data_IF_840430681634
#
_entry.id   IF_840430681634
#
_cell.length_a   1.000
_cell.length_b   1.000
_cell.length_c   1.000
_cell.angle_alpha   90.00
_cell.angle_beta   90.00
_cell.angle_gamma   90.00
#
_symmetry.space_group_name_H-M   'P 1'
#
loop_
_entity.id
_entity.type
_entity.pdbx_description
1 polymer ?
#
# COMPACT_ATOMS: atom_id res chain seq x y z
N UNK A 1 34.74 34.35 -0.06
CA UNK A 1 33.41 33.82 0.08
C UNK A 1 34.22 32.48 1.06
N UNK A 2 33.66 31.86 2.23
CA UNK A 2 33.76 30.90 2.99
C UNK A 2 32.80 30.28 2.69
N UNK A 3 33.43 28.70 1.79
CA UNK A 3 33.17 27.54 1.67
C UNK A 3 32.69 26.34 2.40
N UNK A 4 31.16 26.54 2.83
CA UNK A 4 30.61 25.14 3.31
C UNK A 4 30.78 24.06 2.73
N UNK A 5 31.83 22.95 3.90
CA UNK A 5 31.72 21.34 2.71
C UNK A 5 30.40 20.92 3.63
N UNK A 6 29.77 20.37 3.06
CA UNK A 6 28.44 19.08 3.17
C UNK A 6 28.83 17.77 2.93
N UNK A 7 28.91 16.99 3.53
CA UNK A 7 28.91 15.58 3.42
C UNK A 7 27.77 15.22 2.99
N UNK A 8 27.16 14.17 1.90
CA UNK A 8 25.79 13.64 1.67
C UNK A 8 26.34 12.09 1.01
N UNK A 9 25.35 11.13 1.41
CA UNK A 9 25.37 9.67 0.17
C UNK A 9 25.45 10.10 -0.97
N UNK A 10 26.52 9.69 -1.58
CA UNK A 10 26.48 10.10 -3.15
C UNK A 10 25.23 9.99 -3.64
N UNK A 11 24.49 9.02 -3.71
CA UNK A 11 23.29 8.53 -4.17
C UNK A 11 22.33 10.14 -3.88
N UNK A 12 22.36 10.32 -3.14
CA UNK A 12 21.69 12.01 -2.99
C UNK A 12 22.39 13.02 -2.99
N UNK A 13 23.17 13.03 -3.81
CA UNK A 13 23.82 14.54 -4.17
C UNK A 13 22.92 15.00 -5.27
N UNK A 14 22.42 13.79 -6.42
CA UNK A 14 21.75 14.59 -7.65
C UNK A 14 20.37 14.67 -6.97
N UNK A 15 20.01 14.20 -5.97
CA UNK A 15 18.11 14.68 -5.85
C UNK A 15 18.02 16.32 -5.10
N UNK A 16 19.55 16.62 -4.27
CA UNK A 16 19.88 18.30 -4.16
C UNK A 16 20.18 19.11 -5.03
N UNK A 17 20.67 18.37 -5.85
CA UNK A 17 21.14 19.28 -7.46
C UNK A 17 20.04 19.74 -7.82
N UNK A 18 20.29 21.10 -8.96
CA UNK A 18 19.32 21.88 -9.57
C UNK A 18 18.35 22.15 -9.22
N UNK A 19 16.88 22.55 -9.67
CA UNK A 19 15.72 22.50 -9.78
C UNK A 19 15.03 21.22 -9.61
N UNK A 20 14.17 21.29 -8.44
CA UNK A 20 12.98 20.32 -8.53
C UNK A 20 11.57 20.44 -7.71
N UNK A 21 10.47 20.14 -8.20
CA UNK A 21 9.23 20.21 -7.24
C UNK A 21 9.51 19.18 -6.36
N UNK A 22 9.77 18.00 -6.28
CA UNK A 22 9.70 16.82 -5.87
C UNK A 22 10.76 16.39 -5.24
N UNK A 23 11.30 15.96 -4.30
CA UNK A 23 12.45 15.33 -3.79
C UNK A 23 12.27 14.51 -3.23
N UNK A 24 12.91 13.08 -2.69
CA UNK A 24 12.61 12.24 -2.00
C UNK A 24 13.46 10.91 -1.97
N UNK A 25 13.25 9.98 -0.68
CA UNK A 25 14.29 8.93 -0.71
C UNK A 25 13.03 8.04 0.07
N UNK A 26 13.47 6.73 -1.16
CA UNK A 26 12.23 5.79 -0.14
C UNK A 26 13.70 4.41 0.66
N UNK A 27 13.73 3.40 0.77
CA UNK A 27 14.23 2.11 1.06
C UNK A 27 14.25 1.86 2.31
N UNK A 28 15.07 0.87 2.57
CA UNK A 28 15.38 0.19 4.40
C UNK A 28 15.93 0.91 5.40
N UNK A 29 15.79 0.83 6.54
CA UNK A 29 16.72 1.15 7.60
C UNK A 29 18.23 1.42 7.49
N UNK A 30 18.03 2.54 8.32
CA UNK A 30 19.64 2.90 8.64
C UNK A 30 20.41 3.27 7.30
N UNK A 31 19.55 4.03 6.17
CA UNK A 31 19.98 4.66 5.10
C UNK A 31 20.13 6.20 5.09
N UNK A 32 20.54 6.36 6.03
CA UNK A 32 20.74 8.08 6.64
C UNK A 32 19.82 8.39 5.60
N UNK A 33 18.66 8.40 5.23
CA UNK A 33 17.73 8.93 4.91
C UNK A 33 16.81 10.53 5.20
N UNK A 34 16.28 10.43 6.83
CA UNK A 34 15.79 11.44 7.28
C UNK A 34 16.87 12.27 8.02
N UNK A 35 18.12 11.98 8.48
CA UNK A 35 19.30 12.29 8.83
C UNK A 35 19.85 13.30 7.71
N UNK A 36 20.20 13.34 6.25
CA UNK A 36 20.46 13.78 5.49
C UNK A 36 19.35 14.83 4.99
N UNK A 37 18.11 14.40 4.42
CA UNK A 37 16.89 15.57 4.33
C UNK A 37 16.64 16.55 5.83
N UNK A 38 16.83 15.94 6.93
CA UNK A 38 17.21 17.41 8.17
C UNK A 38 18.05 18.34 7.29
N UNK A 39 19.39 17.63 7.58
CA UNK A 39 20.00 18.46 7.32
C UNK A 39 19.84 19.74 6.43
N UNK A 40 19.81 18.96 5.18
CA UNK A 40 19.46 19.66 3.82
C UNK A 40 18.07 20.60 4.38
N UNK A 41 17.17 20.38 4.66
CA UNK A 41 16.37 21.71 4.94
C UNK A 41 16.91 22.33 5.97
N UNK A 42 17.87 22.26 6.37
CA UNK A 42 18.55 23.58 7.27
C UNK A 42 19.49 24.20 6.53
N UNK A 43 20.29 23.83 5.58
CA UNK A 43 21.07 24.25 4.61
C UNK A 43 20.21 25.25 3.41
N UNK A 44 18.79 24.67 3.05
CA UNK A 44 18.08 25.73 2.33
C UNK A 44 17.65 26.62 3.25
N UNK A 45 17.55 26.72 4.54
CA UNK A 45 17.24 27.35 5.54
C UNK A 45 17.83 28.33 5.79
N UNK A 46 19.31 27.80 5.33
CA UNK A 46 20.02 28.79 5.55
C UNK A 46 20.16 30.21 4.41
N UNK A 47 20.50 28.86 2.65
CA UNK A 47 20.82 29.39 1.32
C UNK A 47 19.27 30.86 1.79
N UNK A 48 17.44 30.45 1.83
CA UNK A 48 16.76 31.27 1.92
C UNK A 48 17.01 32.56 2.76
N UNK A 49 17.40 32.77 3.55
CA UNK A 49 17.85 33.58 5.21
C UNK A 49 18.78 34.50 3.72
N UNK A 50 19.84 33.90 3.42
CA UNK A 50 20.80 34.95 2.92
C UNK A 50 20.48 35.71 1.49
N UNK A 51 19.51 34.77 0.67
CA UNK A 51 18.93 35.20 -0.34
C UNK A 51 17.99 36.34 -0.10
N UNK A 52 17.49 36.77 1.56
CA UNK A 52 16.71 37.55 1.83
C UNK A 52 15.47 37.15 1.59
N UNK A 53 14.96 35.81 1.21
CA UNK A 53 13.93 35.33 1.47
C UNK A 53 12.71 35.10 2.75
N UNK A 54 12.15 34.84 2.99
CA UNK A 54 11.14 34.90 4.09
C UNK A 54 10.07 33.84 3.96
N UNK A 55 9.78 33.13 4.96
CA UNK A 55 8.71 31.54 4.85
C UNK A 55 9.15 30.96 6.10
N UNK A 56 8.21 29.98 5.66
CA UNK A 56 8.86 28.45 6.76
C UNK A 56 9.04 27.35 5.80
N UNK A 57 9.58 26.26 6.79
CA UNK A 57 9.71 24.83 6.56
C UNK A 57 8.91 24.07 7.16
N UNK A 58 7.57 23.72 6.20
CA UNK A 58 7.11 22.75 7.34
C UNK A 58 7.63 21.24 7.24
N UNK A 59 7.79 20.80 8.67
CA UNK A 59 8.14 19.57 9.01
C UNK A 59 6.55 18.77 9.34
N UNK A 60 6.33 17.28 8.13
CA UNK A 60 5.19 16.86 8.56
C UNK A 60 5.34 15.47 8.56
N UNK A 61 4.21 14.44 9.14
CA UNK A 61 3.72 13.39 9.43
C UNK A 61 2.65 13.07 9.27
N UNK A 62 1.91 11.69 8.86
CA UNK A 62 0.26 11.53 9.45
C UNK A 62 -0.29 11.92 10.47
N UNK A 63 0.00 11.53 11.54
CA UNK A 63 0.09 12.01 13.04
C UNK A 63 1.05 13.00 13.74
N UNK A 64 0.58 13.47 14.64
CA UNK A 64 1.26 15.03 15.54
C UNK A 64 2.13 14.31 16.22
N UNK A 65 1.54 13.48 17.21
CA UNK A 65 2.40 12.19 18.47
C UNK A 65 3.69 12.29 18.18
N UNK A 66 4.25 12.03 17.40
CA UNK A 66 5.56 11.20 16.84
C UNK A 66 6.79 12.61 16.39
N UNK A 67 5.64 13.59 15.97
CA UNK A 67 6.52 14.44 15.15
C UNK A 67 7.36 15.49 15.86
N UNK A 68 7.09 15.75 17.12
CA UNK A 68 7.94 17.08 18.09
C UNK A 68 8.78 16.60 18.61
N UNK A 69 8.52 15.01 18.54
CA UNK A 69 9.83 14.14 19.84
C UNK A 69 11.06 13.55 18.76
N UNK A 70 10.68 13.51 17.04
CA UNK A 70 11.30 12.67 16.56
C UNK A 70 12.01 13.82 14.97
N UNK A 71 11.23 14.31 14.65
CA UNK A 71 11.74 14.88 13.27
C UNK A 71 11.61 16.29 13.78
N UNK A 72 11.33 16.90 14.48
CA UNK A 72 11.95 18.28 15.21
C UNK A 72 13.52 18.38 16.05
N UNK A 73 13.65 16.85 16.42
CA UNK A 73 14.68 16.30 17.43
C UNK A 73 16.37 16.08 16.28
N UNK A 74 15.73 15.31 15.45
CA UNK A 74 16.31 15.21 14.18
C UNK A 74 17.02 15.97 13.30
N UNK A 75 16.12 17.80 13.18
CA UNK A 75 16.73 18.78 12.71
C UNK A 75 17.40 19.65 13.82
N UNK A 76 16.98 19.28 14.74
CA UNK A 76 18.41 20.03 16.31
C UNK A 76 19.49 19.41 16.03
N UNK A 77 19.85 18.22 16.16
CA UNK A 77 20.93 17.55 15.93
C UNK A 77 22.05 17.50 14.36
N UNK A 78 21.17 18.01 13.36
CA UNK A 78 21.61 18.00 11.89
C UNK A 78 21.99 19.32 11.90
N UNK A 79 21.41 20.45 12.49
CA UNK A 79 21.81 22.16 12.47
C UNK A 79 23.17 21.87 13.88
N UNK A 80 22.90 21.03 15.28
CA UNK A 80 24.34 21.44 15.60
C UNK A 80 25.37 20.28 15.38
N UNK A 81 25.59 19.35 14.32
CA UNK A 81 26.30 18.94 14.17
C UNK A 81 27.27 19.50 13.12
N UNK A 82 26.63 20.53 12.71
CA UNK A 82 27.32 21.63 11.50
C UNK A 82 27.49 22.88 12.44
N UNK A 83 28.95 23.54 12.82
CA UNK A 83 28.89 24.44 13.19
C UNK A 83 28.92 25.91 13.06
N UNK A 84 28.70 25.75 11.30
CA UNK A 84 28.09 27.01 10.93
C UNK A 84 26.73 27.20 10.76
N UNK A 85 25.95 26.27 10.75
CA UNK A 85 24.75 26.39 10.70
C UNK A 85 23.84 26.48 12.34
N UNK A 86 24.52 25.73 13.49
CA UNK A 86 24.67 25.73 15.01
C UNK A 86 24.86 27.71 15.41
N UNK A 87 25.87 28.39 14.39
CA UNK A 87 25.74 29.79 14.86
C UNK A 87 24.94 30.35 14.02
N UNK A 88 24.02 30.09 12.95
CA UNK A 88 23.07 30.93 12.84
C UNK A 88 22.02 30.58 13.10
N UNK A 89 21.69 29.48 13.65
CA UNK A 89 20.27 29.05 14.00
C UNK A 89 19.89 29.43 15.44
N UNK A 90 18.94 29.99 16.29
CA UNK A 90 18.07 29.80 17.11
C UNK A 90 17.40 29.03 17.47
N UNK A 91 17.54 27.90 18.23
CA UNK A 91 16.76 26.63 18.75
C UNK A 91 16.97 26.94 20.16
N UNK A 92 15.29 26.43 20.37
CA UNK A 92 14.46 26.47 21.91
C UNK A 92 14.21 24.65 22.06
N UNK A 93 13.47 24.57 22.66
CA UNK A 93 12.71 23.95 23.00
C UNK A 93 11.64 23.38 22.14
N UNK A 94 10.74 23.95 21.74
CA UNK A 94 9.68 24.02 21.19
C UNK A 94 9.77 24.78 19.29
N UNK A 95 10.62 24.70 19.25
CA UNK A 95 11.12 26.00 17.94
C UNK A 95 12.41 25.87 17.29
N UNK A 96 12.38 26.33 16.16
CA UNK A 96 13.73 26.10 15.21
C UNK A 96 13.54 27.46 14.24
N UNK A 97 14.10 28.20 14.23
CA UNK A 97 14.52 29.35 13.70
C UNK A 97 15.87 29.99 12.73
N UNK A 98 16.03 30.89 12.07
CA UNK A 98 17.42 31.37 11.94
C UNK A 98 17.34 32.88 12.82
N UNK A 99 18.50 33.38 13.33
CA UNK A 99 18.51 34.23 14.02
C UNK A 99 18.05 35.48 13.66
N UNK A 100 18.56 35.73 12.29
CA UNK A 100 17.57 36.68 11.30
C UNK A 100 16.06 36.83 11.71
N UNK A 101 15.39 35.63 12.00
CA UNK A 101 13.86 35.30 12.12
C UNK A 101 13.40 35.23 9.86
N UNK A 102 13.70 35.21 9.34
CA UNK A 102 13.99 35.15 7.83
C UNK A 102 12.87 33.93 7.90
N UNK A 103 13.75 32.66 8.66
CA UNK A 103 12.96 31.23 8.28
C UNK A 103 12.73 30.70 9.75
N UNK A 104 11.62 30.07 9.52
CA UNK A 104 11.25 29.18 11.16
C UNK A 104 10.61 28.26 10.55
N UNK A 105 10.99 26.87 11.41
CA UNK A 105 9.93 25.85 11.18
C UNK A 105 8.80 25.70 12.09
N UNK A 106 7.99 25.02 10.78
CA UNK A 106 6.28 24.61 11.76
C UNK A 106 6.40 23.27 11.83
N UNK A 107 5.56 22.77 12.21
CA UNK A 107 5.07 20.74 12.54
C UNK A 107 4.36 20.92 11.98
N UNK A 108 3.19 20.02 11.89
CA UNK A 108 2.28 19.25 11.42
C UNK A 108 1.87 18.13 11.17
N UNK A 109 1.03 17.76 11.75
CA UNK A 109 0.32 16.44 12.09
C UNK A 109 -0.58 16.43 10.39
N UNK A 110 -0.92 16.04 9.74
CA UNK A 110 -1.12 15.96 8.13
C UNK A 110 -3.17 15.76 8.56
N UNK A 111 -2.83 14.63 9.34
CA UNK A 111 -4.39 14.21 9.11
C UNK A 111 -5.28 15.23 10.11
N UNK A 112 -5.27 15.70 10.86
CA UNK A 112 -5.98 16.83 11.65
C UNK A 112 -6.03 18.12 11.66
N UNK A 113 -4.33 18.76 11.14
CA UNK A 113 -4.25 20.12 11.78
C UNK A 113 -3.85 20.94 10.37
N UNK A 114 -3.73 20.47 9.08
CA UNK A 114 -3.45 20.75 7.89
C UNK A 114 -3.97 22.35 7.72
N UNK A 115 -5.52 22.36 8.01
CA UNK A 115 -6.66 23.28 8.21
C UNK A 115 -5.80 24.61 8.56
N UNK A 116 -5.33 24.05 9.21
CA UNK A 116 -4.68 25.74 10.34
C UNK A 116 -3.22 26.08 9.93
N UNK A 117 -2.83 25.88 9.17
CA UNK A 117 -1.72 25.79 8.40
C UNK A 117 -1.87 26.74 6.96
N UNK A 118 -2.82 26.17 5.89
CA UNK A 118 -3.59 26.73 4.93
C UNK A 118 -3.40 28.38 4.79
N UNK A 119 -3.97 29.27 6.09
CA UNK A 119 -3.94 30.42 6.25
C UNK A 119 -2.51 31.54 6.39
N UNK A 120 -1.80 30.51 6.95
CA UNK A 120 -0.84 31.14 8.04
C UNK A 120 0.67 31.49 7.56
N UNK A 121 1.18 30.38 6.73
CA UNK A 121 2.48 30.98 6.37
C UNK A 121 2.42 30.50 4.95
N UNK A 122 3.95 31.15 4.40
CA UNK A 122 4.40 31.13 3.30
C UNK A 122 5.67 29.67 3.47
N UNK A 123 4.62 28.86 2.92
CA UNK A 123 5.66 27.45 2.76
C UNK A 123 6.54 26.95 1.48
N UNK A 124 7.56 27.05 2.02
CA UNK A 124 8.75 27.28 1.23
C UNK A 124 9.34 25.60 0.62
N UNK A 125 9.35 24.86 1.66
CA UNK A 125 9.89 23.43 2.07
C UNK A 125 8.55 22.67 2.18
N UNK A 126 7.94 21.42 1.82
CA UNK A 126 7.09 20.67 2.90
C UNK A 126 8.28 19.22 3.06
N UNK A 127 8.51 19.32 4.39
CA UNK A 127 9.48 17.85 4.10
C UNK A 127 8.15 16.42 5.00
N UNK A 128 8.08 16.05 4.39
CA UNK A 128 7.11 14.81 4.93
C UNK A 128 7.77 13.82 5.41
N UNK A 129 8.27 13.33 6.63
CA UNK A 129 8.72 12.17 7.01
C UNK A 129 7.77 11.29 7.36
N UNK A 130 8.55 9.57 7.18
CA UNK A 130 7.40 8.66 7.06
C UNK A 130 6.30 8.75 6.41
N UNK A 131 6.73 8.96 5.49
CA UNK A 131 5.36 9.08 4.65
C UNK A 131 4.59 7.87 4.22
N UNK A 132 4.83 6.70 4.26
CA UNK A 132 4.40 5.28 4.39
C UNK A 132 2.89 5.49 4.55
N UNK A 133 3.05 6.25 6.03
CA UNK A 133 1.11 6.40 6.49
C UNK A 133 0.31 7.35 5.75
N UNK A 134 0.76 8.21 4.99
CA UNK A 134 0.19 9.43 4.66
C UNK A 134 -0.81 9.04 4.02
N UNK A 135 -1.91 9.23 3.95
CA UNK A 135 -3.23 9.35 3.79
C UNK A 135 -3.25 9.85 2.08
N UNK A 136 -3.83 9.10 0.94
CA UNK A 136 -4.57 10.14 -0.24
C UNK A 136 -4.87 11.47 -0.10
N UNK A 137 -5.60 11.32 1.40
CA UNK A 137 -6.86 12.56 1.03
C UNK A 137 -5.87 13.68 1.85
N UNK A 138 -4.88 13.29 2.77
CA UNK A 138 -3.71 14.01 3.48
C UNK A 138 -2.54 14.84 2.03
N UNK A 139 -2.60 13.46 0.98
CA UNK A 139 -1.99 14.41 -0.31
C UNK A 139 -2.39 15.33 -0.75
N UNK A 140 -3.83 15.09 -1.06
CA UNK A 140 -4.51 15.71 -1.96
C UNK A 140 -4.87 17.35 -1.56
N UNK A 141 -4.37 17.71 -0.04
CA UNK A 141 -4.71 18.66 0.96
C UNK A 141 -3.38 19.38 0.82
N UNK A 142 -2.15 18.60 1.27
CA UNK A 142 -1.08 19.24 1.07
C UNK A 142 -0.55 19.71 0.10
N UNK A 143 -0.61 19.32 -1.34
CA UNK A 143 -0.01 19.89 -2.59
C UNK A 143 -0.03 20.78 -2.85
N UNK A 144 -1.57 21.41 -2.80
CA UNK A 144 -1.87 22.47 -3.57
C UNK A 144 -1.89 23.95 -2.07
N UNK A 145 -1.38 23.02 -0.75
CA UNK A 145 -1.20 24.50 0.27
C UNK A 145 0.31 24.65 0.06
N UNK A 146 1.33 24.08 -0.38
CA UNK A 146 2.98 24.49 -0.78
C UNK A 146 2.47 25.49 -2.01
N UNK A 147 2.24 26.14 -2.28
CA UNK A 147 2.19 27.08 -3.29
C UNK A 147 2.88 28.60 -4.08
N UNK A 148 4.05 28.68 -3.32
CA UNK A 148 4.52 29.38 -3.49
C UNK A 148 5.58 29.53 -4.97
N UNK A 149 5.87 29.87 -5.50
CA UNK A 149 6.91 29.74 -6.64
C UNK A 149 7.85 29.39 -6.21
N UNK A 150 9.01 28.51 -6.87
CA UNK A 150 10.01 27.74 -6.40
C UNK A 150 9.84 26.52 -5.05
N UNK A 151 8.88 26.57 -4.60
CA UNK A 151 8.49 25.62 -3.06
C UNK A 151 8.28 24.30 -3.64
N UNK A 152 9.40 23.99 -2.60
CA UNK A 152 9.25 22.32 -2.88
C UNK A 152 9.00 20.95 -2.00
N UNK A 153 8.40 20.07 -2.47
CA UNK A 153 7.73 18.83 -1.21
C UNK A 153 8.75 18.13 -1.51
N UNK A 154 9.68 17.80 0.20
CA UNK A 154 10.26 16.62 0.14
C UNK A 154 9.90 15.28 0.94
N UNK A 155 10.14 14.34 0.36
CA UNK A 155 9.55 12.75 0.69
C UNK A 155 10.39 12.14 1.31
N UNK A 156 10.45 11.58 2.59
CA UNK A 156 11.53 10.32 2.81
C UNK A 156 10.05 8.82 3.52
N UNK A 157 10.63 7.88 3.15
CA UNK A 157 9.82 6.82 3.68
C UNK A 157 10.50 5.28 3.61
N UNK A 158 9.76 4.48 4.52
CA UNK A 158 10.16 3.23 4.53
C UNK A 158 8.90 2.37 3.90
N UNK A 159 9.45 1.62 2.46
CA UNK A 159 7.95 1.02 1.53
C UNK A 159 7.59 -0.16 2.78
N UNK A 160 6.12 0.42 2.93
CA UNK A 160 5.46 -1.23 3.74
C UNK A 160 4.95 -1.76 3.15
N UNK A 161 3.88 -1.61 2.37
CA UNK A 161 2.70 -1.82 1.35
C UNK A 161 2.96 -1.33 0.22
N UNK A 162 2.38 -2.43 -0.79
CA UNK A 162 2.41 -2.31 -2.42
C UNK A 162 1.30 -1.26 -2.62
N UNK A 163 1.22 -0.16 -2.95
CA UNK A 163 0.21 0.69 -3.61
C UNK A 163 -0.21 1.26 -2.11
N UNK A 164 0.96 1.93 -1.19
CA UNK A 164 -0.03 2.81 -0.37
C UNK A 164 0.11 4.12 -1.34
N UNK A 165 -0.89 4.93 -0.87
CA UNK A 165 -0.92 6.55 -1.13
C UNK A 165 0.38 7.12 -1.96
N UNK A 166 1.57 6.94 -1.09
CA UNK A 166 3.00 7.29 -1.22
C UNK A 166 3.50 6.71 -2.22
N UNK A 167 3.75 5.27 -2.00
CA UNK A 167 4.23 4.39 -3.32
C UNK A 167 3.40 4.86 -4.59
N UNK A 168 2.01 4.86 -4.60
CA UNK A 168 1.71 5.10 -5.86
C UNK A 168 1.97 6.58 -6.59
N UNK A 169 1.65 7.40 -5.82
CA UNK A 169 2.15 8.80 -6.34
C UNK A 169 3.79 9.33 -6.25
N UNK A 170 4.59 8.36 -5.62
CA UNK A 170 5.73 9.10 -5.37
C UNK A 170 6.95 7.91 -6.59
N UNK A 171 6.53 6.67 -6.48
CA UNK A 171 7.58 5.42 -6.25
C UNK A 171 6.71 5.00 -8.05
N UNK A 172 5.38 4.53 -8.20
CA UNK A 172 4.85 3.94 -9.38
C UNK A 172 4.19 4.84 -10.43
N UNK A 173 3.99 6.41 -10.25
CA UNK A 173 3.30 7.14 -11.10
C UNK A 173 4.15 8.09 -10.34
N UNK A 174 5.69 8.49 -10.88
CA UNK A 174 6.36 9.31 -9.89
C UNK A 174 5.83 10.83 -11.02
N UNK A 175 5.82 11.76 -10.18
CA UNK A 175 5.58 12.99 -11.45
C UNK A 175 6.98 13.41 -12.13
N UNK A 176 6.88 14.48 -13.32
CA UNK A 176 7.29 14.92 -14.04
C UNK A 176 8.64 15.47 -13.33
N UNK A 177 9.97 15.55 -13.78
CA UNK A 177 10.76 15.78 -13.08
C UNK A 177 11.15 16.07 -11.22
N UNK A 178 10.29 15.01 -11.00
CA UNK A 178 11.01 14.43 -9.33
C UNK A 178 12.24 14.28 -9.46
N UNK A 179 13.07 14.37 -8.11
CA UNK A 179 14.01 13.47 -7.86
C UNK A 179 13.72 12.81 -6.93
N UNK A 180 13.81 11.81 -6.89
CA UNK A 180 13.39 10.38 -5.87
C UNK A 180 14.47 9.47 -6.05
N UNK A 181 15.31 8.82 -4.97
CA UNK A 181 15.96 7.93 -5.17
C UNK A 181 15.74 6.41 -4.36
N UNK A 182 15.99 5.24 -4.63
CA UNK A 182 15.71 4.35 -3.55
C UNK A 182 17.61 4.20 -2.59
N UNK A 183 17.17 4.43 -1.26
CA UNK A 183 18.50 4.39 -0.26
C UNK A 183 18.39 3.45 0.52
N UNK A 184 19.19 2.40 0.57
CA UNK A 184 19.54 1.41 1.47
C UNK A 184 20.66 1.49 2.44
N UNK A 185 21.08 0.46 3.65
CA UNK A 185 21.93 0.84 4.72
C UNK A 185 23.62 0.63 3.66
N UNK A 186 23.50 0.08 2.75
CA UNK A 186 24.71 -0.59 1.49
C UNK A 186 25.00 1.23 0.86
N UNK A 187 24.01 2.50 0.64
CA UNK A 187 23.88 3.85 0.20
C UNK A 187 24.54 4.55 1.28
N UNK A 188 24.84 4.01 2.80
CA UNK A 188 25.15 5.34 3.84
C UNK A 188 26.60 4.79 3.90
N UNK A 189 27.67 5.62 3.82
CA UNK A 189 28.77 5.84 4.08
C UNK A 189 29.30 5.87 5.58
N UNK A 190 28.47 6.38 6.70
CA UNK A 190 28.36 6.32 7.55
C UNK A 190 27.37 5.04 8.50
N UNK A 191 27.32 3.70 7.53
CA UNK A 191 26.33 3.06 8.48
C UNK A 191 27.26 2.21 9.85
N UNK A 192 25.97 2.81 10.82
CA UNK A 192 27.26 2.21 12.16
C UNK A 192 27.17 0.59 12.52
N UNK A 193 28.06 0.74 13.01
CA UNK A 193 28.53 -0.76 13.38
C UNK A 193 27.49 -1.84 14.13
N UNK A 194 27.11 -1.00 15.22
CA UNK A 194 26.23 -1.40 16.07
C UNK A 194 24.37 -1.77 15.59
N UNK A 195 24.34 -1.00 13.97
CA UNK A 195 23.39 -1.28 13.35
C UNK A 195 23.84 -2.43 12.14
N UNK A 196 24.98 -2.92 11.93
CA UNK A 196 25.70 -3.59 11.35
C UNK A 196 25.51 -5.02 11.87
N UNK A 197 25.54 -5.06 13.18
CA UNK A 197 25.53 -6.50 14.08
C UNK A 197 24.01 -6.71 14.01
N UNK A 198 23.14 -6.29 14.19
CA UNK A 198 21.88 -6.03 14.27
C UNK A 198 21.17 -6.54 12.88
N UNK A 199 21.32 -6.02 11.84
CA UNK A 199 21.48 -6.99 10.11
C UNK A 199 21.81 -8.00 10.11
N UNK A 200 23.01 -8.27 10.74
CA UNK A 200 23.83 -9.15 10.21
C UNK A 200 22.81 -10.78 11.43
N UNK A 201 22.23 -10.17 12.23
CA UNK A 201 21.96 -11.51 13.19
C UNK A 201 20.26 -11.26 12.68
N UNK A 202 19.46 -10.28 12.48
CA UNK A 202 18.37 -10.57 11.46
C UNK A 202 18.22 -10.82 9.97
N UNK A 203 19.85 -11.27 9.35
CA UNK A 203 19.48 -11.94 8.39
C UNK A 203 20.11 -13.62 8.40
N UNK A 204 20.25 -13.89 10.15
CA UNK A 204 20.51 -15.67 10.59
C UNK A 204 18.85 -16.09 10.98
N UNK A 205 17.99 -14.50 11.65
CA UNK A 205 17.06 -15.20 12.52
C UNK A 205 15.67 -15.11 11.65
N UNK A 206 15.40 -14.03 11.05
CA UNK A 206 14.86 -13.26 10.27
C UNK A 206 13.87 -14.75 8.90
N UNK A 207 13.13 -14.42 8.19
CA UNK A 207 12.87 -14.33 7.04
C UNK A 207 13.54 -14.02 5.89
N UNK A 208 13.91 -14.38 4.73
CA UNK A 208 14.00 -13.33 3.87
C UNK A 208 13.17 -12.54 3.13
N UNK A 209 11.97 -12.54 3.55
CA UNK A 209 10.95 -11.51 2.90
C UNK A 209 10.53 -10.30 3.89
N UNK A 210 10.88 -10.71 5.59
CA UNK A 210 10.64 -9.82 6.84
C UNK A 210 12.43 -8.91 6.40
N UNK A 211 13.62 -9.52 6.23
CA UNK A 211 14.87 -9.00 6.06
C UNK A 211 14.65 -8.13 4.93
N UNK A 212 14.34 -8.28 3.51
CA UNK A 212 14.57 -7.71 3.02
C UNK A 212 13.46 -6.26 3.19
N UNK A 213 12.23 -6.55 3.63
CA UNK A 213 11.59 -4.92 4.23
C UNK A 213 12.02 -4.17 5.10
N UNK A 214 12.69 -5.04 6.15
CA UNK A 214 13.67 -3.91 7.15
C UNK A 214 14.97 -3.44 6.56
N UNK A 215 15.65 -4.10 5.78
CA UNK A 215 16.70 -3.51 5.26
C UNK A 215 17.07 -2.81 3.77
N UNK A 216 16.35 -4.02 2.77
CA UNK A 216 16.35 -3.58 1.18
C UNK A 216 15.56 -2.62 1.15
N UNK A 217 14.46 -2.31 1.70
CA UNK A 217 13.49 -1.54 1.48
C UNK A 217 11.98 -2.35 0.40
N UNK A 218 12.12 -3.71 0.15
CA UNK A 218 11.25 -4.01 -0.10
C UNK A 218 10.00 -3.61 0.93
N UNK A 219 8.59 -4.33 0.10
CA UNK A 219 7.69 -4.10 0.74
C UNK A 219 7.64 -5.36 1.48
N UNK A 220 6.78 -5.13 2.65
CA UNK A 220 6.32 -6.24 3.77
C UNK A 220 4.91 -6.94 2.98
N UNK A 221 5.67 -8.44 2.21
CA UNK A 221 4.65 -9.27 1.61
C UNK A 221 3.75 -9.72 2.70
N UNK A 222 4.51 -10.18 4.11
CA UNK A 222 3.85 -11.07 5.22
C UNK A 222 3.57 -9.90 6.60
N UNK A 223 2.82 -9.53 6.70
CA UNK A 223 2.04 -9.07 7.75
C UNK A 223 0.84 -10.25 8.66
N UNK A 224 0.61 -10.10 9.56
CA UNK A 224 -0.03 -11.31 10.60
C UNK A 224 -1.52 -11.28 10.26
N UNK A 225 -2.01 -9.88 9.54
CA UNK A 225 -2.97 -9.76 9.02
C UNK A 225 -3.32 -10.31 7.90
N UNK A 226 -2.09 -10.87 6.89
CA UNK A 226 -2.54 -10.99 5.18
C UNK A 226 -3.48 -12.45 5.59
N UNK A 227 -4.53 -12.64 4.70
CA UNK A 227 -5.47 -14.04 4.99
C UNK A 227 -4.76 -15.06 4.12
N UNK A 228 -3.73 -14.79 3.23
CA UNK A 228 -3.43 -16.16 2.24
C UNK A 228 -1.83 -15.82 2.53
N UNK A 229 -1.08 -15.41 3.70
CA UNK A 229 0.39 -15.07 3.47
C UNK A 229 0.71 -16.91 3.71
N UNK A 230 1.95 -16.69 2.61
CA UNK A 230 2.66 -18.34 2.41
C UNK A 230 1.64 -19.15 2.05
N UNK A 231 0.26 -19.18 1.41
CA UNK A 231 -0.21 -20.12 0.79
C UNK A 231 -0.38 -19.71 -0.83
N UNK A 232 0.35 -19.14 -1.49
CA UNK A 232 0.22 -18.77 -2.92
C UNK A 232 1.60 -18.95 -3.46
N UNK A 233 1.88 -19.02 -4.72
CA UNK A 233 2.86 -19.30 -5.33
C UNK A 233 2.49 -18.29 -6.83
N UNK A 234 3.41 -18.02 -7.78
CA UNK A 234 3.12 -17.86 -9.13
C UNK A 234 3.92 -18.73 -9.80
N UNK A 235 3.60 -19.61 -11.14
CA UNK A 235 3.75 -20.13 -11.97
C UNK A 235 3.19 -20.33 -13.30
N UNK A 236 3.57 -20.68 -14.26
CA UNK A 236 2.83 -21.22 -15.53
C UNK A 236 2.34 -22.70 -15.68
N UNK A 237 1.64 -22.71 -16.21
CA UNK A 237 1.00 -24.42 -15.79
C UNK A 237 -0.11 -24.15 -17.08
N UNK A 238 -0.38 -25.17 -17.23
CA UNK A 238 -1.44 -26.14 -18.21
C UNK A 238 -2.53 -27.03 -17.50
N UNK A 239 -3.89 -27.24 -17.32
CA UNK A 239 -4.81 -27.91 -16.70
C UNK A 239 -5.07 -28.89 -17.50
N UNK A 240 -4.75 -30.19 -16.90
CA UNK A 240 -4.58 -31.72 -17.15
C UNK A 240 -6.34 -32.17 -17.34
N UNK A 241 -5.92 -33.07 -18.14
CA UNK A 241 -7.23 -33.76 -18.16
C UNK A 241 -8.42 -34.22 -16.86
N UNK A 242 -7.39 -34.66 -15.95
CA UNK A 242 -7.31 -35.21 -14.53
C UNK A 242 -7.69 -34.28 -13.61
N UNK A 243 -7.72 -33.08 -13.88
CA UNK A 243 -8.20 -31.92 -12.52
C UNK A 243 -9.39 -31.27 -12.88
N UNK A 244 -9.81 -31.39 -11.57
CA UNK A 244 -11.18 -31.27 -11.14
C UNK A 244 -11.73 -29.91 -11.27
N UNK A 245 -12.47 -29.55 -12.07
CA UNK A 245 -13.14 -28.41 -12.99
C UNK A 245 -13.57 -28.72 -13.65
N UNK A 246 -13.61 -26.92 -14.92
CA UNK A 246 -12.99 -25.93 -14.17
C UNK A 246 -14.78 -25.42 -13.33
N UNK A 247 -13.68 -24.66 -12.36
CA UNK A 247 -15.21 -23.69 -11.71
C UNK A 247 -14.93 -22.25 -11.94
N UNK A 248 -16.21 -21.83 -12.46
CA UNK A 248 -16.46 -20.26 -12.83
C UNK A 248 -17.20 -19.39 -11.31
N UNK A 249 -16.19 -18.22 -11.11
CA UNK A 249 -17.28 -17.46 -10.00
C UNK A 249 -17.57 -15.75 -10.53
N UNK A 250 -18.29 -14.76 -10.42
CA UNK A 250 -18.40 -13.45 -10.48
C UNK A 250 -18.49 -13.55 -9.11
N UNK A 251 -17.97 -11.75 -8.68
CA UNK A 251 -18.14 -10.71 -8.28
C UNK A 251 -18.82 -9.77 -8.96
N UNK A 252 -19.60 -9.01 -8.00
CA UNK A 252 -20.29 -7.55 -9.18
C UNK A 252 -19.99 -6.57 -7.94
N UNK A 253 -19.46 -5.27 -8.82
CA UNK A 253 -18.85 -4.69 -9.31
C UNK A 253 -19.18 -3.71 -9.91
N UNK A 254 -19.35 -2.29 -9.71
CA UNK A 254 -19.94 -1.39 -10.87
C UNK A 254 -18.88 0.24 -10.75
N UNK A 255 -19.07 1.19 -9.78
CA UNK A 255 -18.48 2.16 -9.67
C UNK A 255 -17.06 2.74 -9.15
N UNK A 256 -16.94 1.61 -8.50
CA UNK A 256 -15.55 1.58 -7.92
C UNK A 256 -14.66 0.78 -8.04
N UNK A 257 -15.60 -0.51 -7.64
CA UNK A 257 -15.19 -1.87 -7.76
C UNK A 257 -15.25 -2.44 -8.85
N UNK A 258 -14.42 -3.50 -9.27
CA UNK A 258 -14.78 -4.30 -10.87
C UNK A 258 -15.52 -5.10 -10.36
N UNK A 259 -16.37 -5.38 -11.63
CA UNK A 259 -17.12 -6.73 -11.73
C UNK A 259 -15.85 -8.04 -12.22
N UNK A 260 -15.38 -8.99 -11.16
CA UNK A 260 -14.37 -9.83 -10.74
C UNK A 260 -14.98 -10.95 -11.74
N UNK A 261 -14.28 -11.66 -12.11
CA UNK A 261 -14.26 -13.49 -12.60
C UNK A 261 -13.23 -14.50 -12.70
N UNK A 262 -13.42 -15.01 -12.15
CA UNK A 262 -12.13 -16.19 -12.18
C UNK A 262 -12.74 -17.65 -12.79
N UNK A 263 -11.51 -18.16 -13.08
CA UNK A 263 -11.52 -19.65 -13.68
C UNK A 263 -10.51 -20.49 -13.00
N UNK A 264 -11.02 -21.15 -12.05
CA UNK A 264 -9.49 -22.02 -11.43
C UNK A 264 -9.93 -23.76 -11.26
N UNK A 265 -9.44 -24.35 -10.97
CA UNK A 265 -8.85 -25.84 -10.77
C UNK A 265 -8.79 -26.34 -9.57
N UNK A 266 -8.91 -27.65 -9.28
CA UNK A 266 -8.64 -28.44 -8.34
C UNK A 266 -7.76 -29.70 -8.51
N UNK A 267 -5.93 -29.73 -8.00
CA UNK A 267 -5.68 -30.73 -8.22
C UNK A 267 -4.98 -30.98 -7.36
N UNK A 268 -3.73 -32.04 -7.00
CA UNK A 268 -3.25 -32.55 -6.36
C UNK A 268 -3.44 -32.02 -4.39
N UNK A 269 -4.87 -31.54 -4.06
CA UNK A 269 -5.14 -30.63 -2.96
C UNK A 269 -4.81 -29.42 -2.84
N UNK A 270 -3.99 -29.00 -4.34
CA UNK A 270 -4.07 -27.49 -4.94
C UNK A 270 -5.20 -26.57 -5.40
N UNK A 271 -5.09 -25.50 -5.33
CA UNK A 271 -5.88 -24.88 -6.19
C UNK A 271 -5.21 -24.23 -6.93
N UNK A 272 -5.47 -24.05 -8.05
CA UNK A 272 -5.21 -23.31 -9.89
C UNK A 272 -5.83 -22.09 -10.20
N UNK A 273 -5.27 -20.87 -9.97
CA UNK A 273 -5.85 -19.83 -10.80
C UNK A 273 -5.61 -19.83 -12.11
N UNK A 274 -6.26 -19.96 -12.98
CA UNK A 274 -5.64 -20.39 -14.70
C UNK A 274 -6.21 -19.22 -15.17
N UNK A 275 -7.20 -17.87 -14.89
CA UNK A 275 -7.67 -17.62 -15.70
C UNK A 275 -8.31 -16.04 -14.36
N UNK A 276 -8.23 -14.75 -15.21
CA UNK A 276 -9.06 -13.62 -14.33
C UNK A 276 -9.85 -12.94 -15.05
N UNK A 277 -10.64 -12.22 -15.09
CA UNK A 277 -11.29 -11.32 -15.74
C UNK A 277 -11.85 -9.67 -14.51
N UNK A 278 -11.47 -8.46 -15.10
CA UNK A 278 -12.25 -7.84 -14.31
C UNK A 278 -12.25 -6.32 -15.40
N UNK A 279 -13.54 -5.86 -14.89
CA UNK A 279 -13.15 -4.48 -14.95
C UNK A 279 -14.49 -3.70 -13.80
N UNK A 280 -14.05 -2.13 -13.96
CA UNK A 280 -14.91 -1.48 -13.31
C UNK A 280 -15.74 -0.46 -14.09
N UNK A 281 -17.17 -0.14 -14.22
CA UNK A 281 -17.98 0.36 -14.99
C UNK A 281 -18.83 -0.30 -16.20
N UNK A 282 -18.42 -1.66 -15.68
CA UNK A 282 -19.23 -2.89 -16.79
C UNK A 282 -20.52 -2.48 -17.25
N UNK A 283 -21.13 -2.57 -17.69
CA UNK A 283 -22.71 -2.67 -18.06
C UNK A 283 -22.86 -3.82 -18.03
N UNK A 284 -24.49 -3.98 -17.87
CA UNK A 284 -25.00 -5.39 -17.70
C UNK A 284 -25.01 -5.96 -18.66
N UNK A 285 -25.39 -5.24 -19.95
CA UNK A 285 -25.69 -6.03 -21.46
C UNK A 285 -24.28 -6.28 -21.55
N UNK A 286 -22.81 -6.28 -21.41
CA UNK A 286 -21.86 -6.22 -21.71
C UNK A 286 -20.49 -7.37 -20.95
N UNK A 287 -21.41 -7.45 -19.74
CA UNK A 287 -20.63 -8.35 -18.32
C UNK A 287 -21.09 -9.90 -19.28
N UNK A 288 -21.62 -10.84 -20.13
CA UNK A 288 -21.39 -11.85 -20.58
C UNK A 288 -20.69 -11.94 -21.64
N UNK A 289 -20.75 -10.84 -22.60
CA UNK A 289 -19.35 -10.87 -23.60
C UNK A 289 -17.90 -10.62 -23.11
N UNK A 290 -17.78 -9.94 -21.94
CA UNK A 290 -16.64 -9.86 -21.83
C UNK A 290 -15.53 -10.92 -20.82
N UNK A 291 -16.55 -11.52 -19.81
CA UNK A 291 -16.70 -12.83 -19.49
C UNK A 291 -16.00 -13.61 -20.39
N UNK A 292 -16.92 -13.90 -21.66
CA UNK A 292 -16.51 -15.18 -22.20
C UNK A 292 -15.53 -15.12 -23.13
N UNK A 293 -14.98 -14.03 -23.28
CA UNK A 293 -13.35 -13.70 -24.13
C UNK A 293 -12.87 -13.47 -23.16
N UNK A 294 -12.72 -13.28 -21.77
CA UNK A 294 -11.58 -13.36 -20.99
C UNK A 294 -11.53 -14.32 -19.69
N UNK A 295 -12.46 -15.57 -19.94
CA UNK A 295 -12.85 -16.59 -19.16
C UNK A 295 -13.04 -17.70 -20.13
N UNK A 296 -12.02 -18.31 -20.52
CA UNK A 296 -12.30 -19.45 -22.25
C UNK A 296 -13.42 -20.55 -21.21
N UNK A 297 -14.23 -20.86 -22.17
CA UNK A 297 -15.60 -22.16 -21.58
C UNK A 297 -16.35 -21.88 -20.81
N UNK A 298 -16.38 -20.57 -20.22
CA UNK A 298 -17.36 -19.94 -18.88
C UNK A 298 -18.73 -20.32 -19.58
N UNK A 299 -19.37 -20.17 -20.58
CA UNK A 299 -20.60 -20.34 -21.45
C UNK A 299 -21.20 -21.81 -21.29
N UNK A 300 -20.04 -22.51 -21.26
CA UNK A 300 -20.19 -24.23 -21.19
C UNK A 300 -20.76 -24.80 -19.69
N UNK A 301 -20.05 -24.22 -18.77
CA UNK A 301 -20.43 -24.31 -17.50
C UNK A 301 -20.80 -23.94 -16.67
N UNK A 302 -20.90 -24.48 -15.49
CA UNK A 302 -21.72 -23.80 -14.07
C UNK A 302 -20.98 -22.13 -13.51
N UNK A 303 -21.38 -21.69 -13.54
CA UNK A 303 -21.24 -20.15 -13.32
C UNK A 303 -21.60 -19.32 -11.66
N UNK A 304 -20.96 -20.03 -10.61
CA UNK A 304 -21.59 -19.29 -9.17
C UNK A 304 -21.52 -17.85 -8.86
N UNK A 305 -22.28 -17.14 -9.39
CA UNK A 305 -21.89 -15.45 -8.36
C UNK A 305 -22.59 -15.01 -7.55
N UNK A 306 -22.31 -14.00 -7.19
CA UNK A 306 -23.09 -13.25 -5.76
C UNK A 306 -24.36 -13.18 -6.07
N UNK A 307 -24.81 -14.07 -4.83
CA UNK A 307 -26.29 -13.15 -4.95
C UNK A 307 -26.88 -12.29 -4.23
N UNK A 308 -26.08 -11.36 -4.58
CA UNK A 308 -26.66 -9.83 -3.87
C UNK A 308 -27.63 -8.90 -5.34
N UNK A 309 -27.32 -9.81 -5.87
CA UNK A 309 -27.57 -9.30 -7.69
C UNK A 309 -28.52 -10.21 -8.25
N UNK A 310 -29.67 -10.80 -7.68
CA UNK A 310 -30.79 -10.93 -8.66
C UNK A 310 -31.03 -11.45 -9.67
N UNK A 311 -31.14 -9.40 -10.09
CA UNK A 311 -31.55 -9.21 -11.71
C UNK A 311 -30.57 -9.66 -12.42
N UNK A 312 -28.85 -9.17 -12.00
CA UNK A 312 -28.03 -8.69 -12.48
C UNK A 312 -27.40 -10.62 -13.29
N UNK A 313 -28.05 -11.20 -12.60
CA UNK A 313 -27.70 -13.19 -12.49
C UNK A 313 -28.74 -12.94 -13.72
N UNK A 314 -30.28 -12.68 -13.90
CA UNK A 314 -30.87 -13.36 -14.42
C UNK A 314 -31.19 -12.48 -16.03
N UNK A 315 -30.54 -11.26 -16.45
CA UNK A 315 -30.22 -10.58 -17.49
C UNK A 315 -28.97 -11.27 -17.87
N UNK A 316 -27.87 -11.73 -17.37
CA UNK A 316 -26.78 -12.39 -17.76
C UNK A 316 -26.91 -13.73 -18.42
N UNK A 317 -27.77 -14.38 -17.53
CA UNK A 317 -28.29 -15.92 -18.14
C UNK A 317 -29.26 -15.51 -19.43
N UNK A 318 -29.92 -14.42 -19.98
CA UNK A 318 -31.00 -14.59 -20.89
C UNK A 318 -30.21 -13.93 -22.06
N UNK A 319 -30.09 -14.48 -23.41
CA UNK A 319 -29.81 -13.87 -24.78
C UNK A 319 -30.59 -12.65 -24.98
N UNK A 320 -31.29 -12.17 -24.34
CA UNK A 320 -32.20 -10.85 -24.80
C UNK A 320 -33.71 -11.76 -25.22
N UNK A 321 -34.06 -10.37 -25.63
CA UNK A 321 -35.77 -10.69 -26.38
C UNK A 321 -35.37 -10.98 -28.03
N UNK A 322 -34.19 -10.66 -28.62
CA UNK A 322 -33.97 -10.74 -29.90
C UNK A 322 -33.11 -12.51 -30.06
N UNK A 323 -32.60 -12.86 -29.18
CA UNK A 323 -31.65 -13.90 -28.93
C UNK A 323 -30.33 -13.51 -29.13
N UNK A 324 -30.27 -12.29 -28.99
CA UNK A 324 -28.64 -11.99 -30.21
C UNK A 324 -27.90 -11.64 -29.37
N UNK A 325 -28.19 -11.27 -28.07
CA UNK A 325 -26.77 -11.23 -26.42
C UNK A 325 -26.52 -11.76 -25.89
N UNK A 326 -25.09 -12.20 -26.08
CA UNK A 326 -24.33 -12.95 -24.91
C UNK A 326 -24.47 -12.93 -23.52
N UNK A 327 -24.41 -14.72 -23.59
CA UNK A 327 -25.32 -14.91 -22.21
C UNK A 327 -24.82 -16.31 -21.38
N UNK A 328 -24.95 -16.60 -19.96
CA UNK A 328 -24.72 -17.75 -19.14
C UNK A 328 -25.31 -18.72 -18.65
N UNK A 329 -25.70 -19.40 -19.66
CA UNK A 329 -26.92 -20.02 -19.47
C UNK A 329 -27.02 -20.76 -18.12
N UNK A 330 -26.35 -21.35 -17.70
CA UNK A 330 -25.67 -21.79 -16.40
C UNK A 330 -25.50 -21.31 -15.16
N UNK A 331 -25.68 -19.44 -15.06
CA UNK A 331 -25.01 -18.75 -14.51
C UNK A 331 -26.21 -19.11 -12.81
N UNK A 332 -25.60 -19.28 -11.71
CA UNK A 332 -26.60 -19.03 -10.37
C UNK A 332 -26.26 -18.71 -9.08
N UNK A 333 -26.99 -18.05 -8.61
CA UNK A 333 -26.63 -17.23 -7.20
C UNK A 333 -25.80 -17.93 -6.39
N UNK A 334 -24.81 -17.80 -5.60
CA UNK A 334 -24.30 -18.55 -4.54
C UNK A 334 -25.16 -18.89 -3.24
N UNK A 335 -25.33 -19.55 -2.82
CA UNK A 335 -25.53 -19.78 -1.59
C UNK A 335 -25.04 -19.24 -0.37
N UNK A 336 -25.63 -17.96 0.47
CA UNK A 336 -24.96 -17.57 1.25
C UNK A 336 -25.62 -17.65 2.27
N UNK A 337 -24.55 -18.04 4.11
CA UNK A 337 -25.06 -18.53 5.29
C UNK A 337 -24.77 -17.69 5.97
N UNK A 338 -24.65 -16.88 7.40
CA UNK A 338 -23.74 -16.42 8.55
C UNK A 338 -22.56 -17.72 8.67
N UNK A 339 -21.76 -16.55 8.44
CA UNK A 339 -19.95 -17.19 8.47
C UNK A 339 -19.46 -17.45 7.30
N UNK A 340 -20.39 -17.41 6.32
CA UNK A 340 -20.32 -17.54 4.57
C UNK A 340 -18.86 -17.39 4.10
N UNK A 341 -18.24 -15.87 4.95
CA UNK A 341 -17.53 -15.52 4.34
C UNK A 341 -15.82 -16.35 5.03
N UNK A 342 -15.78 -16.39 6.34
CA UNK A 342 -15.14 -17.01 7.17
C UNK A 342 -14.90 -18.48 6.77
N UNK A 343 -15.86 -19.19 6.64
CA UNK A 343 -15.91 -20.63 6.09
C UNK A 343 -15.51 -20.85 4.56
N UNK A 344 -15.53 -19.91 3.72
CA UNK A 344 -14.74 -19.33 2.52
C UNK A 344 -13.59 -19.33 2.80
N UNK A 345 -12.73 -18.49 3.56
CA UNK A 345 -11.45 -18.32 4.00
C UNK A 345 -10.60 -19.35 4.26
N UNK A 346 -11.57 -20.59 5.29
CA UNK A 346 -11.34 -21.40 5.89
C UNK A 346 -10.50 -22.53 5.08
N UNK A 347 -11.30 -22.59 3.63
CA UNK A 347 -11.73 -23.25 2.75
C UNK A 347 -10.57 -23.13 1.92
N UNK A 348 -10.08 -21.99 1.13
CA UNK A 348 -9.09 -21.43 0.54
C UNK A 348 -8.05 -21.82 1.56
N UNK A 349 -7.68 -21.48 2.97
CA UNK A 349 -6.66 -21.83 3.15
C UNK A 349 -6.02 -23.42 3.51
N UNK A 350 -7.33 -24.51 3.10
CA UNK A 350 -7.14 -25.51 3.78
C UNK A 350 -6.28 -26.01 2.35
N UNK A 351 -6.48 -25.70 0.97
CA UNK A 351 -5.61 -25.95 0.04
C UNK A 351 -4.05 -26.18 0.93
N UNK A 352 -3.30 -27.32 0.06
CA UNK A 352 -2.04 -27.39 0.87
C UNK A 352 -1.03 -25.43 -0.38
N UNK A 353 -1.55 -25.31 -1.19
CA UNK A 353 -1.02 -24.26 -1.71
C UNK A 353 -2.25 -23.68 -3.16
N UNK A 354 -2.01 -22.45 -3.35
CA UNK A 354 -2.74 -22.05 -4.59
C UNK A 354 -1.94 -21.51 -5.57
N UNK A 355 -1.75 -21.76 -6.71
CA UNK A 355 -0.97 -21.90 -7.93
C UNK A 355 -1.64 -20.46 -8.44
N UNK A 356 -1.09 -19.39 -8.62
CA UNK A 356 -1.86 -18.26 -9.67
C UNK A 356 -0.75 -18.10 -11.00
N UNK A 357 -1.50 -18.74 -12.03
CA UNK A 357 -1.05 -18.16 -13.20
C UNK A 357 -0.69 -16.91 -13.08
N UNK A 358 1.09 -16.71 -14.30
CA UNK A 358 1.90 -15.70 -13.92
C UNK A 358 0.45 -14.20 -15.06
N UNK A 359 -0.35 -14.77 -15.69
CA UNK A 359 -1.70 -14.00 -16.82
C UNK A 359 -1.93 -13.14 -15.24
N UNK A 360 -2.60 -14.00 -14.42
CA UNK A 360 -3.63 -13.56 -13.27
C UNK A 360 -3.24 -12.21 -12.19
N UNK A 361 -2.71 -11.37 -12.52
CA UNK A 361 -2.08 -9.95 -12.02
C UNK A 361 -2.53 -9.12 -11.37
N UNK A 362 -3.98 -9.41 -11.29
CA UNK A 362 -5.02 -8.61 -10.38
C UNK A 362 -5.27 -9.65 -9.42
N UNK A 363 -5.32 -10.55 -9.27
CA UNK A 363 -6.03 -11.63 -8.43
C UNK A 363 -4.73 -11.60 -7.24
N UNK A 364 -2.93 -11.88 -7.94
CA UNK A 364 -2.27 -11.72 -7.58
C UNK A 364 -1.67 -10.33 -6.56
N UNK A 365 -2.55 -9.41 -6.85
CA UNK A 365 -2.12 -7.86 -6.24
C UNK A 365 -2.87 -7.89 -5.25
N UNK A 366 -4.45 -8.63 -5.25
CA UNK A 366 -5.39 -8.59 -4.11
C UNK A 366 -5.07 -9.67 -3.44
N UNK A 367 -4.27 -11.05 -3.85
CA UNK A 367 -4.10 -11.75 -2.86
C UNK A 367 -2.71 -10.89 -1.62
N UNK A 368 -1.77 -10.27 -1.74
CA UNK A 368 -0.91 -9.40 -1.42
C UNK A 368 -1.91 -8.72 0.01
N UNK A 369 -2.70 -8.25 -0.95
CA UNK A 369 -3.41 -6.75 0.07
C UNK A 369 -4.88 -7.58 0.72
N UNK A 370 -5.71 -8.41 0.72
CA UNK A 370 -6.67 -9.39 1.58
C UNK A 370 -6.41 -10.07 2.46
N UNK A 371 -6.99 -9.10 3.28
CA UNK A 371 -6.16 -9.32 5.19
C UNK A 371 -7.53 -9.05 6.04
N UNK A 372 -7.27 -9.20 7.24
CA UNK A 372 -7.76 -8.72 8.44
C UNK A 372 -7.58 -7.45 8.31
N UNK A 373 -9.24 -6.79 9.11
CA UNK A 373 -8.39 -5.50 10.12
C UNK A 373 -7.39 -5.83 11.25
N UNK A 374 -6.68 -4.42 11.47
CA UNK A 374 -5.66 -4.45 12.39
C UNK A 374 -6.46 -3.31 13.43
N UNK A 375 -6.05 -3.75 14.58
CA UNK A 375 -6.84 -2.59 15.43
C UNK A 375 -5.32 -1.30 15.34
N UNK A 376 -5.97 0.12 15.23
CA UNK A 376 -4.77 0.84 15.32
C UNK A 376 -4.07 1.57 16.68
N UNK A 377 -4.83 0.95 17.52
CA UNK A 377 -4.19 1.37 18.98
C UNK A 377 -3.34 0.42 19.21
N UNK A 378 -3.38 -0.84 19.65
CA UNK A 378 -3.09 -2.18 20.06
C UNK A 378 -2.11 -3.08 18.81
N UNK A 379 -2.83 -2.61 17.32
CA UNK A 379 -1.90 -3.60 16.72
C UNK A 379 -2.42 -5.00 16.31
N UNK A 380 -3.93 -5.21 17.41
CA UNK A 380 -4.07 -6.55 17.35
C UNK A 380 -5.09 -6.99 15.90
N UNK A 381 -4.89 -8.12 15.21
CA UNK A 381 -5.95 -8.51 14.49
C UNK A 381 -6.84 -8.99 14.33
N UNK A 382 -7.76 -8.54 13.83
CA UNK A 382 -9.51 -8.56 13.81
C UNK A 382 -9.74 -9.37 13.50
N UNK A 383 -11.19 -9.82 13.76
CA UNK A 383 -11.66 -11.00 12.82
C UNK A 383 -12.56 -10.48 11.92
N UNK A 384 -12.59 -9.25 11.58
CA UNK A 384 -13.43 -8.56 10.44
C UNK A 384 -12.14 -8.19 9.04
N UNK A 385 -12.63 -8.55 7.94
CA UNK A 385 -11.68 -8.25 6.84
C UNK A 385 -11.83 -7.02 6.20
N UNK A 386 -10.93 -6.18 5.59
CA UNK A 386 -10.80 -5.00 5.09
C UNK A 386 -11.31 -5.27 3.87
N UNK A 387 -12.85 -4.60 3.69
CA UNK A 387 -13.59 -4.48 2.27
C UNK A 387 -12.68 -4.03 1.79
N UNK A 388 -12.26 -4.42 0.94
CA UNK A 388 -11.19 -3.88 0.01
C UNK A 388 -10.38 -4.88 -0.70
N UNK A 389 -9.95 -4.62 -2.10
CA UNK A 389 -9.02 -5.47 -2.48
C UNK A 389 -8.90 -6.71 -2.69
N UNK A 390 -10.77 -7.79 -2.54
CA UNK A 390 -10.79 -8.57 -2.20
C UNK A 390 -11.77 -9.73 -3.27
N UNK A 391 -12.27 -8.89 -4.54
CA UNK A 391 -13.21 -8.95 -5.03
C UNK A 391 -13.02 -10.60 -6.07
N UNK A 392 -11.74 -10.83 -6.56
CA UNK A 392 -11.11 -12.32 -7.30
C UNK A 392 -11.06 -12.81 -6.58
N UNK A 393 -11.07 -12.58 -5.11
CA UNK A 393 -11.16 -13.76 -3.97
C UNK A 393 -12.24 -13.95 -3.77
N UNK A 394 -13.41 -13.37 -3.74
CA UNK A 394 -14.58 -13.44 -3.49
C UNK A 394 -15.66 -14.02 -4.53
N UNK A 395 -15.12 -13.60 -6.36
CA UNK A 395 -15.20 -14.38 -6.94
C UNK A 395 -14.82 -16.01 -6.55
N UNK A 396 -13.63 -16.22 -6.22
CA UNK A 396 -13.04 -17.55 -6.49
C UNK A 396 -13.72 -18.38 -4.74
N UNK A 397 -14.13 -17.39 -4.16
CA UNK A 397 -15.18 -18.08 -3.11
C UNK A 397 -16.18 -18.38 -3.90
N UNK A 398 -17.00 -17.53 -3.86
CA UNK A 398 -18.29 -18.28 -4.84
C UNK A 398 -18.24 -19.31 -6.05
N UNK A 399 -17.26 -19.57 -6.77
CA UNK A 399 -16.53 -20.38 -7.79
C UNK A 399 -16.67 -21.69 -7.19
N UNK A 400 -16.13 -21.69 -6.15
CA UNK A 400 -15.72 -22.92 -5.00
C UNK A 400 -17.05 -23.10 -3.80
N UNK A 401 -18.38 -22.44 -4.32
CA UNK A 401 -19.17 -22.30 -3.16
C UNK A 401 -19.71 -24.06 -2.87
N UNK A 402 -20.11 -24.64 -4.01
CA UNK A 402 -20.79 -25.67 -3.56
C UNK A 402 -19.54 -27.24 -2.49
N UNK A 403 -18.14 -26.46 -2.64
CA UNK A 403 -17.31 -27.68 -1.98
C UNK A 403 -17.25 -26.94 -0.27
N UNK A 404 -17.77 -25.36 -0.56
CA UNK A 404 -17.22 -25.13 0.89
C UNK A 404 -18.28 -25.50 2.17
N UNK A 405 -17.78 -26.53 3.38
CA UNK A 405 -18.69 -27.09 4.26
C UNK A 405 -18.68 -26.31 5.08
N UNK A 406 -20.49 -26.27 5.65
CA UNK A 406 -20.47 -24.96 6.71
C UNK A 406 -19.91 -25.79 7.91
N UNK A 407 -19.78 -25.18 8.96
CA UNK A 407 -19.53 -25.18 10.34
C UNK A 407 -20.72 -25.79 10.99
N UNK A 408 -20.78 -26.87 11.17
CA UNK A 408 -22.06 -27.34 12.26
C UNK A 408 -21.24 -26.83 13.18
N UNK A 409 -22.15 -26.17 14.12
CA UNK A 409 -22.66 -25.60 15.46
C UNK A 409 -22.73 -27.45 16.17
N UNK A 410 -21.86 -28.10 16.62
CA UNK A 410 -22.27 -29.17 17.52
C UNK A 410 -22.84 -28.53 18.57
N UNK A 411 -24.26 -28.81 18.86
CA UNK A 411 -24.64 -28.29 19.90
C UNK A 411 -24.63 -29.46 20.94
N UNK A 412 -23.75 -29.23 22.03
CA UNK A 412 -23.44 -29.65 22.98
C UNK A 412 -24.99 -29.68 23.86
N UNK A 413 -25.91 -30.33 24.25
CA UNK A 413 -26.95 -30.67 25.31
C UNK A 413 -26.36 -30.73 26.04
N UNK A 414 -25.92 -30.01 27.12
CA UNK A 414 -26.07 -29.86 28.44
C UNK A 414 -26.97 -30.50 28.99
N UNK A 415 -26.87 -31.60 30.15
CA UNK A 415 -27.47 -32.32 30.65
C UNK A 415 -28.74 -31.41 31.88
N UNK A 416 -29.53 -31.61 31.90
CA UNK A 416 -30.25 -30.59 32.83
C UNK A 416 -29.71 -30.02 33.93
N UNK A 417 -30.03 -29.07 34.53
CA UNK A 417 -30.09 -28.66 35.56
C UNK A 417 -31.50 -28.78 36.38
N UNK A 418 -32.12 -29.84 37.10
CA UNK A 418 -32.90 -29.85 37.89
C UNK A 418 -32.85 -29.12 39.26
#
# INVERSE_FOLDING_TARGET
MTTAKIELPPKLIPVFSGPARYRGAHGGRGSAKTRTFAKMTAVRAYMYAEAGISGVILGAREYMNSLEESSMEEIKQAIRSEPWLDAYFDIGEKYIRTKNRRISYVFCGLRHNLDSIKSKARILIAWVDEAENVSETAWIKLLPTVRENDSEVWITWNPERDGSATDTRFRKNMPAGAKIVEMNYTDNPWFPDVLDQERLNDRQTLDDQTYAWIWDGAYRENSDAQILAGKYRVAEFEPGPDWDGPYYGIDWGFSQDPTAGVKCWIYDRRLWIEHEAGKVGLENDDIAEYMIRRLPGIERHAVRADSARPETISHVRSKGKDGSRACLPRIEGVEKWKGSVEDGIAHLRSYVEIVIHERCTKILREARLYSYKVDRQTGDVLTDIVDKNNHYWDATRYALGPLIKRRSAVGILLPGAR
#
